data_IF_355755361137
#
_entry.id   IF_355755361137
#
_cell.length_a   1.000
_cell.length_b   1.000
_cell.length_c   1.000
_cell.angle_alpha   90.00
_cell.angle_beta   90.00
_cell.angle_gamma   90.00
#
_symmetry.space_group_name_H-M   'P 1'
#
loop_
_entity.id
_entity.type
_entity.pdbx_description
1 polymer ?
#
# COMPACT_ATOMS: atom_id res chain seq x y z
N UNK A 1 -7.15 2.16 -15.83
CA UNK A 1 -6.48 0.97 -15.16
C UNK A 1 -7.22 -0.08 -16.51
N UNK A 2 -6.32 -0.90 -16.70
CA UNK A 2 -6.74 -1.98 -17.98
C UNK A 2 -8.17 -3.10 -17.25
N UNK A 3 -7.87 -3.23 -15.91
CA UNK A 3 -9.42 -3.65 -15.55
C UNK A 3 -10.65 -2.68 -15.52
N UNK A 4 -10.78 -1.27 -15.16
CA UNK A 4 -11.86 -0.11 -15.67
C UNK A 4 -11.88 -0.64 -17.14
N UNK A 5 -11.22 -1.00 -17.86
CA UNK A 5 -11.37 -0.90 -19.53
C UNK A 5 -12.08 -2.18 -19.39
N UNK A 6 -11.56 -3.18 -18.98
CA UNK A 6 -12.45 -4.68 -19.11
C UNK A 6 -14.36 -4.66 -18.53
N UNK A 7 -13.99 -4.55 -17.32
CA UNK A 7 -15.32 -3.89 -16.75
C UNK A 7 -16.71 -3.10 -17.60
N UNK A 8 -15.99 -1.88 -18.09
CA UNK A 8 -16.72 -1.23 -19.01
C UNK A 8 -17.20 -1.84 -20.28
N UNK A 9 -15.94 -2.71 -21.05
CA UNK A 9 -16.56 -3.53 -22.13
C UNK A 9 -17.54 -4.64 -21.73
N UNK A 10 -17.24 -5.22 -20.67
CA UNK A 10 -18.14 -6.38 -19.96
C UNK A 10 -19.59 -6.50 -20.10
N UNK A 11 -19.98 -5.15 -19.67
CA UNK A 11 -21.24 -4.75 -19.92
C UNK A 11 -22.05 -4.92 -21.13
N UNK A 12 -21.27 -4.62 -22.43
CA UNK A 12 -21.69 -4.68 -24.01
C UNK A 12 -21.36 -6.25 -24.34
N UNK A 13 -20.41 -7.25 -23.99
CA UNK A 13 -20.27 -8.53 -24.52
C UNK A 13 -20.45 -9.52 -23.41
N UNK A 14 -20.97 -9.33 -22.35
CA UNK A 14 -21.17 -10.72 -21.46
C UNK A 14 -22.58 -11.31 -21.78
N UNK A 15 -23.67 -11.08 -23.01
CA UNK A 15 -24.43 -11.94 -23.41
C UNK A 15 -24.22 -12.28 -24.74
N UNK A 16 -22.96 -12.01 -25.64
CA UNK A 16 -22.34 -12.51 -26.70
C UNK A 16 -21.86 -13.78 -26.93
N UNK A 17 -22.79 -14.94 -27.09
CA UNK A 17 -22.19 -16.45 -27.56
C UNK A 17 -20.79 -16.62 -28.12
N UNK A 18 -20.78 -15.76 -28.96
CA UNK A 18 -19.47 -15.89 -29.82
C UNK A 18 -18.44 -15.77 -28.55
N UNK A 19 -18.47 -15.45 -27.81
CA UNK A 19 -17.09 -14.66 -26.38
C UNK A 19 -17.37 -15.43 -25.37
N UNK A 20 -18.29 -16.42 -25.42
CA UNK A 20 -18.79 -16.91 -23.83
C UNK A 20 -17.34 -17.58 -23.48
N UNK A 21 -16.80 -18.75 -24.05
CA UNK A 21 -15.85 -19.36 -24.19
C UNK A 21 -14.23 -18.54 -23.42
N UNK A 22 -14.73 -17.17 -24.41
CA UNK A 22 -13.38 -15.92 -24.13
C UNK A 22 -13.38 -15.25 -22.86
N UNK A 23 -14.77 -14.94 -22.57
CA UNK A 23 -14.60 -14.37 -21.14
C UNK A 23 -14.31 -15.20 -20.05
N UNK A 24 -13.61 -14.57 -18.78
CA UNK A 24 -13.45 -15.00 -17.61
C UNK A 24 -14.72 -15.44 -16.93
N UNK A 25 -14.83 -16.35 -16.16
CA UNK A 25 -16.52 -17.12 -15.36
C UNK A 25 -16.66 -16.29 -14.74
N UNK A 26 -17.44 -16.09 -13.84
CA UNK A 26 -18.17 -15.27 -12.76
C UNK A 26 -17.96 -15.04 -11.45
N UNK A 27 -17.05 -16.36 -11.47
CA UNK A 27 -16.26 -16.28 -10.19
C UNK A 27 -14.63 -15.19 -10.52
N UNK A 28 -14.63 -15.67 -12.10
CA UNK A 28 -12.93 -14.63 -11.86
C UNK A 28 -13.03 -13.54 -12.03
N UNK A 29 -14.24 -12.97 -12.65
CA UNK A 29 -14.35 -11.53 -12.58
C UNK A 29 -14.73 -10.91 -11.55
N UNK A 30 -15.45 -11.80 -10.16
CA UNK A 30 -15.28 -11.14 -8.99
C UNK A 30 -14.26 -11.16 -8.25
N UNK A 31 -13.27 -12.05 -8.94
CA UNK A 31 -11.69 -12.14 -7.94
C UNK A 31 -11.15 -10.75 -9.08
N UNK A 32 -11.39 -10.54 -9.75
CA UNK A 32 -10.75 -9.33 -11.06
C UNK A 32 -11.52 -7.57 -9.76
N UNK A 33 -12.95 -7.88 -9.87
CA UNK A 33 -13.37 -6.46 -8.71
C UNK A 33 -12.63 -6.65 -7.75
N UNK A 34 -12.14 -7.28 -6.86
CA UNK A 34 -11.74 -7.44 -5.95
C UNK A 34 -10.26 -6.47 -5.88
N UNK A 35 -9.74 -7.31 -7.36
CA UNK A 35 -7.94 -6.70 -6.98
C UNK A 35 -7.97 -5.40 -7.90
N UNK A 36 -9.27 -4.63 -8.44
CA UNK A 36 -9.25 -3.35 -9.18
C UNK A 36 -9.22 -2.78 -8.01
N UNK A 37 -10.29 -2.93 -6.94
CA UNK A 37 -10.34 -2.32 -5.62
C UNK A 37 -8.98 -2.46 -4.82
N UNK A 38 -8.31 -3.13 -4.44
CA UNK A 38 -7.09 -3.58 -4.52
C UNK A 38 -6.25 -2.40 -5.00
N UNK A 39 -6.06 -2.41 -6.35
CA UNK A 39 -5.09 -1.60 -7.13
C UNK A 39 -5.75 -0.18 -6.91
N UNK A 40 -6.99 0.29 -6.62
CA UNK A 40 -7.42 1.46 -6.45
C UNK A 40 -6.67 2.07 -5.25
N UNK A 41 -6.74 1.34 -4.17
CA UNK A 41 -6.42 2.15 -3.18
C UNK A 41 -4.71 2.08 -3.05
N UNK A 42 -4.11 0.56 -3.36
CA UNK A 42 -2.77 1.18 -3.78
C UNK A 42 -2.45 2.42 -4.43
N UNK A 43 -2.93 2.99 -5.33
CA UNK A 43 -2.74 3.40 -6.52
C UNK A 43 -2.90 4.78 -5.54
N UNK A 44 -4.16 5.25 -4.75
CA UNK A 44 -4.29 6.46 -3.95
C UNK A 44 -3.30 6.33 -3.04
N UNK A 45 -2.92 5.46 -2.34
CA UNK A 45 -1.65 5.41 -1.28
C UNK A 45 0.06 5.85 -1.77
N UNK A 46 -0.23 5.25 -2.90
CA UNK A 46 1.78 5.72 -3.48
C UNK A 46 1.00 7.08 -3.87
N UNK A 47 0.32 7.67 -4.37
CA UNK A 47 -0.12 9.19 -5.09
C UNK A 47 0.02 10.34 -3.74
N UNK A 48 -0.53 9.52 -2.55
CA UNK A 48 0.07 10.26 -1.30
C UNK A 48 1.40 10.49 -0.83
N UNK A 49 1.85 9.39 -1.29
CA UNK A 49 2.87 9.34 -1.04
C UNK A 49 4.42 10.13 -1.93
N UNK A 50 3.66 10.41 -2.73
CA UNK A 50 4.55 11.01 -3.83
C UNK A 50 4.80 12.93 -3.31
N UNK A 51 3.53 13.32 -2.55
CA UNK A 51 3.56 14.88 -1.55
C UNK A 51 4.51 14.95 -1.16
N UNK A 52 4.76 16.68 -1.23
CA UNK A 52 5.70 16.81 -0.39
C UNK A 52 5.62 17.28 0.41
N UNK A 53 4.06 17.05 1.12
CA UNK A 53 3.76 17.70 2.14
C UNK A 53 3.20 15.95 3.42
N UNK A 54 3.93 15.14 3.21
CA UNK A 54 3.85 13.56 3.64
C UNK A 54 5.03 13.73 4.93
N UNK A 55 4.81 13.46 5.73
CA UNK A 55 5.35 13.16 7.03
C UNK A 55 6.21 11.95 7.08
N UNK A 56 7.01 11.64 7.64
CA UNK A 56 7.35 10.34 8.02
C UNK A 56 6.71 9.31 8.39
N UNK A 57 6.01 10.02 9.33
CA UNK A 57 4.69 9.48 10.25
C UNK A 57 3.58 8.90 9.19
N UNK A 58 3.05 10.05 8.48
CA UNK A 58 2.19 9.74 7.53
C UNK A 58 2.38 8.42 6.50
N UNK A 59 3.69 8.95 6.17
CA UNK A 59 4.48 7.52 5.03
C UNK A 59 4.52 6.02 6.16
N UNK A 60 4.91 5.92 7.22
CA UNK A 60 4.40 4.51 8.08
C UNK A 60 2.76 4.45 8.18
N UNK A 61 2.17 5.77 8.10
CA UNK A 61 0.60 4.98 8.46
C UNK A 61 0.30 4.69 6.88
N UNK A 62 0.38 4.79 5.77
CA UNK A 62 0.11 4.88 4.67
C UNK A 62 0.96 3.19 4.36
N UNK A 63 2.09 3.06 4.85
CA UNK A 63 2.39 1.76 4.72
C UNK A 63 1.91 0.41 5.23
N UNK A 64 1.79 0.51 7.05
CA UNK A 64 0.76 0.29 7.38
C UNK A 64 -1.23 -0.37 6.80
N UNK A 65 -1.47 0.47 6.26
CA UNK A 65 -2.63 0.62 5.58
C UNK A 65 -2.41 -0.73 4.14
N UNK A 66 -1.39 -0.18 3.11
CA UNK A 66 -1.23 -1.32 2.44
C UNK A 66 -0.93 -2.91 3.04
N UNK A 67 -0.41 -2.85 4.33
CA UNK A 67 0.53 -4.20 4.59
C UNK A 67 -1.34 -5.08 5.40
N UNK A 68 -2.14 -4.34 5.54
CA UNK A 68 -3.56 -4.52 6.11
C UNK A 68 -4.20 -4.90 5.01
N UNK A 69 -3.86 -3.82 3.57
CA UNK A 69 -4.60 -4.29 2.53
C UNK A 69 -4.12 -5.45 2.10
N UNK A 70 -2.88 -6.30 1.99
CA UNK A 70 -2.01 -7.62 1.70
C UNK A 70 -0.65 -7.64 1.96
N UNK A 71 -0.94 -8.50 3.60
CA UNK A 71 0.18 -8.95 4.19
C UNK A 71 1.19 -9.07 3.59
N UNK A 72 1.33 -9.53 2.30
CA UNK A 72 2.59 -9.67 1.50
C UNK A 72 3.32 -8.98 1.49
N UNK A 73 3.07 -7.47 1.32
CA UNK A 73 3.92 -5.92 1.54
C UNK A 73 4.73 -5.82 2.26
N UNK A 74 4.70 -6.73 3.53
CA UNK A 74 5.34 -6.52 4.65
C UNK A 74 6.68 -6.51 4.83
N UNK A 75 6.83 -7.64 3.54
CA UNK A 75 8.35 -7.84 2.79
C UNK A 75 9.23 -6.75 2.73
N UNK A 76 8.28 -5.87 2.14
CA UNK A 76 8.96 -4.37 1.83
C UNK A 76 8.76 -3.20 2.60
N UNK A 77 7.73 -3.49 2.97
CA UNK A 77 6.96 -1.92 3.53
C UNK A 77 7.06 -2.16 5.61
N UNK A 78 7.25 -3.41 5.97
CA UNK A 78 7.27 -3.35 7.24
C UNK A 78 8.22 -2.71 7.96
N UNK A 79 8.04 -2.35 9.66
CA UNK A 79 9.25 -1.89 10.16
C UNK A 79 10.66 -2.66 10.37
N UNK A 80 10.66 -4.16 9.74
CA UNK A 80 11.50 -4.77 9.82
C UNK A 80 12.27 -5.24 8.66
N UNK A 81 11.39 -4.63 7.38
CA UNK A 81 12.13 -5.07 6.08
C UNK A 81 13.36 -4.87 5.62
N UNK A 82 13.48 -5.90 4.98
CA UNK A 82 15.54 -5.46 4.57
C UNK A 82 15.63 -4.03 4.23
N UNK A 83 15.03 -3.50 3.28
CA UNK A 83 14.99 -2.34 2.31
C UNK A 83 15.08 -1.30 3.52
N UNK A 84 14.89 -1.49 4.89
CA UNK A 84 14.91 -0.63 6.20
C UNK A 84 16.42 -0.22 6.59
N UNK A 85 17.32 0.61 6.16
CA UNK A 85 18.86 0.81 6.38
C UNK A 85 19.31 1.03 7.57
N UNK A 86 18.04 1.94 8.40
CA UNK A 86 18.38 2.41 9.74
C UNK A 86 16.89 2.50 10.45
N UNK A 87 16.66 1.19 10.97
CA UNK A 87 15.52 0.58 11.49
C UNK A 87 14.95 1.31 12.60
N UNK A 88 15.83 1.71 13.94
CA UNK A 88 16.07 2.53 14.83
C UNK A 88 15.97 4.00 14.43
N UNK A 89 16.80 4.84 13.77
CA UNK A 89 17.06 5.98 13.23
C UNK A 89 14.92 6.49 12.65
N UNK A 90 14.79 5.54 11.60
CA UNK A 90 13.31 5.85 11.51
C UNK A 90 12.27 5.98 12.64
N UNK A 91 12.99 4.67 13.78
CA UNK A 91 11.56 4.43 14.46
C UNK A 91 12.00 6.28 15.63
N UNK A 92 12.74 6.58 15.74
CA UNK A 92 13.36 7.62 16.34
C UNK A 92 12.67 8.97 16.07
N UNK A 93 12.68 9.05 14.69
CA UNK A 93 11.88 10.04 13.94
C UNK A 93 10.35 10.03 13.90
N UNK A 94 10.12 8.89 14.02
CA UNK A 94 8.38 8.84 14.55
C UNK A 94 7.96 9.15 15.52
N UNK A 95 8.75 8.76 16.57
CA UNK A 95 8.73 9.07 17.57
C UNK A 95 8.76 10.72 18.17
N UNK A 96 9.75 11.23 18.05
CA UNK A 96 10.41 12.43 18.00
C UNK A 96 8.70 13.70 17.28
N UNK A 97 8.41 13.30 15.96
CA UNK A 97 7.45 13.82 15.91
C UNK A 97 5.96 13.60 16.36
N UNK A 98 5.41 12.45 16.91
CA UNK A 98 4.52 12.41 18.06
C UNK A 98 4.79 12.72 18.97
N UNK A 99 5.47 13.65 19.27
CA UNK A 99 6.03 14.25 20.86
C UNK A 99 6.43 13.27 21.25
N UNK A 100 6.51 12.28 21.21
CA UNK A 100 7.07 10.58 22.15
C UNK A 100 8.98 10.72 22.36
N UNK A 101 9.23 11.85 22.52
CA UNK A 101 10.70 11.80 22.39
C UNK A 101 11.39 11.23 23.69
N UNK A 102 10.76 10.91 24.92
CA UNK A 102 10.86 10.56 26.13
C UNK A 102 10.86 9.38 26.23
N UNK A 103 10.31 8.75 24.92
CA UNK A 103 10.33 7.15 24.61
C UNK A 103 11.03 6.36 23.85
N UNK A 104 12.30 7.70 23.55
CA UNK A 104 13.31 6.93 23.05
C UNK A 104 14.75 5.96 23.44
N UNK A 105 14.85 4.64 23.07
CA UNK A 105 15.95 4.37 23.31
C UNK A 105 17.52 4.88 23.64
N UNK A 106 18.14 4.49 24.46
CA UNK A 106 19.94 4.90 24.49
C UNK A 106 19.82 4.73 23.05
N UNK A 107 19.67 3.87 22.22
CA UNK A 107 20.08 3.82 20.57
C UNK A 107 19.80 4.52 19.65
N UNK A 108 18.10 5.00 19.81
CA UNK A 108 17.51 6.18 18.56
C UNK A 108 17.71 7.13 19.55
N UNK A 109 18.48 7.65 20.61
CA UNK A 109 18.33 8.71 20.76
C UNK A 109 20.27 9.14 20.55
N UNK A 110 20.87 8.44 19.98
CA UNK A 110 22.31 8.16 19.42
C UNK A 110 22.12 9.24 18.55
N UNK A 111 21.25 8.46 17.72
CA UNK A 111 21.00 8.07 15.84
C UNK A 111 20.48 9.81 16.40
N UNK A 112 19.39 9.90 16.49
CA UNK A 112 18.74 11.40 16.82
C UNK A 112 19.41 12.71 16.94
N UNK A 113 20.51 12.73 17.43
CA UNK A 113 21.28 13.76 17.53
C UNK A 113 22.91 13.86 16.91
N UNK A 114 22.76 13.74 15.94
CA UNK A 114 23.08 14.56 14.78
C UNK A 114 22.42 15.25 13.58
#
# INVERSE_FOLDING_TARGET
MMLDRYFKLLEFVKDDADLEDTLPTRAENRRLKALQAELTNVKSETKALQSTKVSMADARLFFDGLITLRASFAKNLGERADIVYAADFEAACVKNHEGRAHQLSRAQKRLSAN
#
